data_IF_244592487148
#
_entry.id   IF_244592487148
#
_cell.length_a   1.000
_cell.length_b   1.000
_cell.length_c   1.000
_cell.angle_alpha   90.00
_cell.angle_beta   90.00
_cell.angle_gamma   90.00
#
_symmetry.space_group_name_H-M   'P 1'
#
loop_
_entity.id
_entity.type
_entity.pdbx_description
1 polymer ?
#
# COMPACT_ATOMS: atom_id res chain seq x y z
N UNK A 1 -20.64 -1.96 -29.74
CA UNK A 1 -20.86 -1.65 -28.31
C UNK A 1 -20.67 -2.64 -27.08
N UNK A 2 -19.68 -3.14 -27.44
CA UNK A 2 -19.43 -4.05 -25.85
C UNK A 2 -18.06 -3.55 -25.15
N UNK A 3 -17.33 -3.01 -25.74
CA UNK A 3 -16.16 -2.42 -24.80
C UNK A 3 -16.25 -1.31 -24.05
N UNK A 4 -17.44 -0.42 -24.25
CA UNK A 4 -17.42 0.30 -23.65
C UNK A 4 -17.47 0.47 -22.06
N UNK A 5 -18.55 -1.33 -21.56
CA UNK A 5 -18.75 -1.14 -19.81
C UNK A 5 -17.11 -1.76 -19.33
N UNK A 6 -16.49 -2.22 -20.50
CA UNK A 6 -15.25 -3.13 -19.86
C UNK A 6 -14.29 -2.07 -19.56
N UNK A 7 -14.03 -0.72 -20.54
CA UNK A 7 -13.00 0.45 -19.92
C UNK A 7 -13.25 0.97 -18.88
N UNK A 8 -15.10 1.29 -18.53
CA UNK A 8 -15.33 1.69 -17.44
C UNK A 8 -15.26 1.26 -16.47
N UNK A 9 -15.15 -0.65 -16.36
CA UNK A 9 -14.63 -1.14 -15.02
C UNK A 9 -13.25 -1.48 -14.85
N UNK A 10 -12.59 -1.00 -15.81
CA UNK A 10 -11.23 -0.82 -15.37
C UNK A 10 -11.04 0.29 -14.76
N UNK A 11 -11.28 1.45 -15.31
CA UNK A 11 -11.24 2.71 -14.74
C UNK A 11 -11.73 2.97 -13.72
N UNK A 12 -12.90 2.22 -12.96
CA UNK A 12 -13.32 2.47 -11.80
C UNK A 12 -12.51 1.10 -10.84
N UNK A 13 -11.80 0.18 -11.38
CA UNK A 13 -10.64 -0.65 -10.59
C UNK A 13 -9.69 0.32 -10.36
N UNK A 14 -9.33 0.72 -10.91
CA UNK A 14 -7.55 2.16 -11.04
C UNK A 14 -8.00 3.09 -9.98
N UNK A 15 -9.44 3.33 -10.25
CA UNK A 15 -9.39 4.51 -8.92
C UNK A 15 -9.54 3.90 -8.04
N UNK A 16 -10.49 2.77 -7.57
CA UNK A 16 -10.58 2.15 -6.24
C UNK A 16 -9.62 1.78 -5.38
N UNK A 17 -8.10 1.19 -6.40
CA UNK A 17 -7.13 0.89 -6.24
C UNK A 17 -6.35 2.31 -5.62
N UNK A 18 -6.32 3.39 -6.34
CA UNK A 18 -5.41 4.55 -5.35
C UNK A 18 -6.11 4.99 -4.19
N UNK A 19 -7.73 4.78 -4.08
CA UNK A 19 -7.81 5.30 -3.16
C UNK A 19 -7.99 4.31 -1.85
N UNK A 20 -7.72 3.66 -1.98
CA UNK A 20 -7.38 2.38 -0.98
C UNK A 20 -5.72 2.02 -1.01
N UNK A 21 -4.88 2.67 -1.86
CA UNK A 21 -3.62 2.61 -1.53
C UNK A 21 -3.36 4.01 -0.30
N UNK A 22 -3.89 5.03 -0.87
CA UNK A 22 -3.61 6.22 -0.07
C UNK A 22 -4.50 6.79 1.06
N UNK A 23 -5.41 5.87 1.21
CA UNK A 23 -5.97 5.25 2.76
C UNK A 23 -5.66 4.90 3.79
N UNK A 24 -4.71 3.37 3.02
CA UNK A 24 -4.07 3.09 3.84
C UNK A 24 -2.90 3.43 3.99
N UNK A 25 -2.54 4.21 3.57
CA UNK A 25 -1.00 5.11 3.57
C UNK A 25 -1.12 5.89 4.48
N UNK A 26 -2.54 6.69 4.88
CA UNK A 26 -3.07 7.78 6.05
C UNK A 26 -3.16 7.34 7.32
N UNK A 27 -3.41 5.75 7.34
CA UNK A 27 -3.70 5.17 8.17
C UNK A 27 -2.27 5.11 9.32
N UNK A 28 -1.20 4.83 8.76
CA UNK A 28 -0.16 4.17 9.17
C UNK A 28 0.36 5.49 9.80
N UNK A 29 1.40 5.37 11.03
CA UNK A 29 1.28 5.78 11.93
C UNK A 29 3.10 6.29 11.66
N UNK A 30 3.43 7.54 11.66
CA UNK A 30 5.21 7.79 11.26
C UNK A 30 5.85 6.54 12.04
N UNK A 31 5.53 6.72 13.23
CA UNK A 31 6.79 5.72 13.96
C UNK A 31 6.59 4.40 13.32
N UNK A 32 5.73 3.93 12.71
CA UNK A 32 5.67 2.51 11.80
C UNK A 32 6.90 3.00 10.45
N UNK A 33 7.02 3.97 9.66
CA UNK A 33 7.51 3.89 8.48
C UNK A 33 9.22 4.46 9.14
N UNK A 34 10.06 3.69 8.54
CA UNK A 34 11.41 4.24 8.33
C UNK A 34 11.62 5.75 8.04
N UNK A 35 12.67 6.43 8.39
CA UNK A 35 12.95 8.29 8.49
C UNK A 35 12.92 8.70 6.96
N UNK A 36 13.76 7.65 6.15
CA UNK A 36 13.75 7.93 4.56
C UNK A 36 12.36 8.32 3.66
N UNK A 37 11.23 7.76 4.69
CA UNK A 37 9.90 7.75 4.16
C UNK A 37 9.21 9.13 3.62
N UNK A 38 10.09 9.95 4.94
CA UNK A 38 8.96 11.41 5.01
C UNK A 38 9.79 12.63 3.57
N UNK A 39 10.81 12.45 3.54
CA UNK A 39 11.40 13.09 2.03
C UNK A 39 10.52 12.39 0.86
N UNK A 40 9.91 10.97 0.32
CA UNK A 40 9.69 10.72 -0.40
C UNK A 40 8.07 10.68 -0.25
N UNK A 41 7.22 10.61 0.82
CA UNK A 41 5.52 10.92 0.69
C UNK A 41 5.28 11.69 -0.27
N UNK A 42 5.72 12.91 -0.30
CA UNK A 42 4.63 14.00 -1.08
C UNK A 42 4.86 13.49 -2.33
N UNK A 43 5.96 13.32 -2.80
CA UNK A 43 6.32 12.73 -3.85
C UNK A 43 5.28 11.65 -5.15
N UNK A 44 5.46 10.42 -3.86
CA UNK A 44 4.94 9.16 -3.63
C UNK A 44 3.24 9.61 -3.82
N UNK A 45 2.57 10.14 -2.77
CA UNK A 45 1.31 10.71 -3.43
C UNK A 45 0.97 11.28 -4.34
N UNK A 46 1.85 11.49 -4.99
CA UNK A 46 1.53 12.68 -6.31
C UNK A 46 1.44 11.59 -7.10
N UNK A 47 2.25 10.31 -6.90
CA UNK A 47 2.45 9.71 -7.94
C UNK A 47 1.63 8.32 -7.97
N UNK A 48 0.66 8.12 -6.94
CA UNK A 48 -0.44 7.70 -6.67
C UNK A 48 -1.52 8.13 -7.29
N UNK A 49 -1.90 9.44 -6.71
CA UNK A 49 -2.81 10.08 -7.08
C UNK A 49 -3.41 10.18 -8.60
N UNK A 50 -1.84 9.92 -9.72
CA UNK A 50 -1.99 10.59 -10.72
C UNK A 50 -1.40 9.40 -11.65
N UNK A 51 -1.64 7.93 -11.04
CA UNK A 51 -1.41 6.54 -11.70
C UNK A 51 -1.97 6.52 -12.65
N UNK A 52 -1.77 6.43 -13.94
CA UNK A 52 -2.77 6.27 -15.29
C UNK A 52 -2.60 4.46 -15.40
N UNK A 53 -2.28 3.59 -14.89
CA UNK A 53 -1.72 2.37 -15.27
C UNK A 53 -1.71 1.61 -14.37
N UNK A 54 -2.07 0.30 -13.92
CA UNK A 54 -1.88 -0.81 -12.88
C UNK A 54 -0.23 -1.20 -12.44
N UNK A 55 0.24 -0.99 -13.62
CA UNK A 55 2.11 -1.41 -13.16
C UNK A 55 2.67 0.17 -12.22
N UNK A 56 2.13 1.01 -12.62
CA UNK A 56 2.39 2.45 -11.65
C UNK A 56 1.96 2.35 -10.48
N UNK A 57 0.86 1.57 -9.90
CA UNK A 57 0.19 1.40 -8.72
C UNK A 57 1.05 0.33 -8.25
N UNK A 58 1.14 -0.91 -8.79
CA UNK A 58 2.31 -2.35 -8.37
C UNK A 58 3.60 -1.50 -7.58
N UNK A 59 4.35 -0.49 -8.40
CA UNK A 59 5.51 -0.35 -7.66
C UNK A 59 5.34 0.84 -6.94
N UNK A 60 3.86 1.20 -7.07
CA UNK A 60 3.97 2.50 -5.53
C UNK A 60 3.22 1.82 -4.14
N UNK A 61 2.72 0.27 -4.37
CA UNK A 61 2.18 -0.20 -3.41
C UNK A 61 3.71 -1.21 -3.09
N UNK A 62 4.49 -1.47 -3.94
CA UNK A 62 6.23 -2.19 -3.08
C UNK A 62 6.62 -0.85 -2.52
N UNK A 63 6.81 0.36 -2.97
CA UNK A 63 7.55 1.35 -2.38
C UNK A 63 7.02 1.60 -0.97
N UNK A 64 6.02 1.44 -0.50
CA UNK A 64 4.88 1.25 0.67
C UNK A 64 5.18 0.79 1.56
N UNK A 65 4.94 -1.09 0.87
CA UNK A 65 5.50 -1.72 1.82
C UNK A 65 7.19 -1.75 2.67
N UNK A 66 8.11 -0.92 1.01
CA UNK A 66 9.64 -1.12 1.67
C UNK A 66 9.54 -0.05 2.46
N UNK A 67 9.22 0.89 2.95
CA UNK A 67 8.90 1.89 3.84
C UNK A 67 8.40 1.64 5.20
N UNK A 68 7.85 0.40 5.22
CA UNK A 68 7.44 -0.16 6.51
C UNK A 68 8.66 -0.39 7.42
N UNK A 69 9.05 -0.31 8.51
CA UNK A 69 9.80 -0.84 9.20
C UNK A 69 9.65 -2.46 9.68
N UNK A 70 10.24 -3.15 9.72
CA UNK A 70 9.91 -4.77 9.82
C UNK A 70 8.99 -4.95 11.07
N UNK A 71 9.87 -4.37 12.30
CA UNK A 71 9.10 -4.50 13.45
C UNK A 71 7.86 -3.48 13.43
N UNK A 72 7.33 -2.56 12.45
CA UNK A 72 5.59 -2.88 12.28
C UNK A 72 5.09 -3.36 11.76
N UNK A 73 5.66 -4.90 11.37
CA UNK A 73 5.18 -5.80 10.85
C UNK A 73 4.79 -7.36 11.75
N UNK A 74 4.05 -7.88 10.78
CA UNK A 74 3.71 -9.13 11.81
C UNK A 74 4.93 -10.01 11.75
N UNK A 75 5.12 -11.04 12.30
CA UNK A 75 6.55 -11.76 12.55
C UNK A 75 6.48 -12.55 11.12
N UNK A 76 5.50 -12.66 10.62
CA UNK A 76 5.00 -13.53 9.77
C UNK A 76 5.39 -13.23 8.17
N UNK A 77 5.14 -12.04 8.04
CA UNK A 77 5.83 -11.10 6.97
C UNK A 77 6.60 -11.45 6.11
N UNK A 78 7.69 -11.22 6.48
CA UNK A 78 9.10 -11.18 5.77
C UNK A 78 8.71 -12.98 5.06
N UNK A 79 8.58 -13.67 5.37
CA UNK A 79 8.15 -14.96 4.69
C UNK A 79 7.21 -15.10 3.55
N UNK A 80 6.07 -14.40 3.92
CA UNK A 80 4.65 -14.25 3.07
C UNK A 80 5.41 -12.45 1.93
N UNK A 81 6.50 -12.04 2.27
CA UNK A 81 6.66 -11.29 1.39
C UNK A 81 6.74 -10.87 -0.17
N UNK A 82 7.54 -12.37 -0.56
CA UNK A 82 8.07 -12.62 -1.84
C UNK A 82 6.80 -12.90 -2.48
N UNK A 83 6.05 -14.40 -2.25
CA UNK A 83 4.74 -14.73 -3.15
C UNK A 83 4.07 -13.61 -3.01
N UNK A 84 3.71 -12.37 -2.31
CA UNK A 84 3.23 -11.29 -1.89
C UNK A 84 3.53 -10.36 -3.43
N UNK A 85 4.59 -10.18 -3.37
CA UNK A 85 5.30 -9.62 -4.55
C UNK A 85 4.95 -10.09 -5.99
N UNK A 86 5.47 -11.45 -5.96
CA UNK A 86 5.34 -12.35 -7.08
C UNK A 86 3.77 -12.21 -7.83
N UNK A 87 2.64 -12.69 -6.83
CA UNK A 87 1.31 -12.45 -6.74
C UNK A 87 0.98 -11.20 -7.54
N UNK A 88 1.28 -10.02 -6.66
CA UNK A 88 1.00 -8.63 -7.35
C UNK A 88 1.33 -8.65 -8.83
N UNK A 89 2.71 -9.06 -8.87
CA UNK A 89 3.05 -9.08 -10.61
C UNK A 89 2.55 -9.87 -11.63
N UNK A 90 2.22 -10.86 -11.05
CA UNK A 90 2.11 -12.17 -11.90
C UNK A 90 0.70 -11.46 -12.71
N UNK A 91 -0.26 -11.19 -11.46
CA UNK A 91 -1.58 -11.23 -11.77
C UNK A 91 -1.96 -9.79 -12.56
N UNK A 92 -1.49 -8.79 -12.41
CA UNK A 92 -1.35 -7.76 -12.73
C UNK A 92 -2.91 -6.84 -13.29
N UNK A 93 -3.63 -7.27 -11.97
CA UNK A 93 -5.11 -6.37 -12.12
C UNK A 93 -5.28 -5.40 -11.37
N UNK A 94 -6.32 -5.15 -11.53
CA UNK A 94 -7.16 -3.62 -10.32
C UNK A 94 -7.15 -4.65 -8.95
N UNK A 95 -8.01 -5.73 -9.16
CA UNK A 95 -8.51 -6.75 -7.89
C UNK A 95 -7.30 -7.21 -7.28
N UNK A 96 -6.24 -7.57 -8.21
CA UNK A 96 -5.39 -8.14 -7.32
C UNK A 96 -4.45 -6.74 -6.52
N UNK A 97 -4.55 -6.09 -7.28
CA UNK A 97 -4.07 -4.38 -6.13
C UNK A 97 -4.53 -4.53 -4.71
N UNK A 98 -6.01 -4.24 -5.22
CA UNK A 98 -6.95 -4.12 -3.91
C UNK A 98 -6.90 -5.48 -3.07
N UNK A 99 -6.37 -6.54 -3.57
CA UNK A 99 -6.05 -7.64 -2.51
C UNK A 99 -4.82 -7.57 -1.79
N UNK A 100 -3.72 -7.26 -2.88
CA UNK A 100 -2.15 -6.93 -2.40
C UNK A 100 -1.80 -5.41 -1.05
N UNK A 101 -3.16 -4.69 -1.30
CA UNK A 101 -3.63 -3.69 -0.11
C UNK A 101 -3.85 -4.41 0.96
N UNK A 102 -4.87 -4.72 0.96
CA UNK A 102 -5.57 -5.86 2.05
C UNK A 102 -4.82 -6.80 2.43
N UNK A 103 -3.86 -7.28 2.14
CA UNK A 103 -3.25 -8.44 2.12
C UNK A 103 -1.72 -7.85 3.25
N UNK A 104 -1.23 -6.19 2.80
CA UNK A 104 -0.25 -5.37 3.62
C UNK A 104 -0.58 -4.81 4.53
N UNK A 105 -2.20 -4.36 4.58
CA UNK A 105 -3.10 -3.82 5.97
C UNK A 105 -3.13 -4.58 7.02
N UNK A 106 -3.56 -6.03 6.34
CA UNK A 106 -3.27 -7.24 7.53
C UNK A 106 -2.01 -7.30 8.03
N UNK A 107 -1.18 -7.07 7.80
CA UNK A 107 0.45 -7.66 7.77
C UNK A 107 0.78 -6.41 8.71
N UNK A 108 -0.17 -5.67 9.17
CA UNK A 108 0.86 -4.46 10.04
C UNK A 108 -0.06 -4.49 10.93
N UNK A 109 1.21 -4.80 12.05
CA UNK A 109 1.10 -4.89 13.94
C UNK A 109 0.03 -4.06 14.58
N UNK A 110 -1.07 -3.36 14.12
CA UNK A 110 -1.41 -2.22 14.38
C UNK A 110 -2.07 -1.87 15.61
N UNK A 111 -1.67 -2.79 17.03
CA UNK A 111 -1.75 -2.53 17.93
C UNK A 111 -0.12 -2.31 18.76
N UNK A 112 0.75 -2.43 18.18
CA UNK A 112 2.21 -1.94 18.22
C UNK A 112 2.60 -0.68 17.67
N UNK A 113 2.04 -0.70 16.74
CA UNK A 113 2.29 0.74 16.22
C UNK A 113 1.39 2.10 16.42
N UNK A 114 0.30 1.80 17.04
CA UNK A 114 -0.41 2.72 17.97
C UNK A 114 -0.29 2.96 19.28
N UNK A 115 0.35 2.17 20.29
CA UNK A 115 0.78 2.00 21.30
C UNK A 115 2.05 2.81 21.24
N UNK A 116 2.94 2.85 20.50
CA UNK A 116 3.97 4.12 19.70
C UNK A 116 3.71 5.06 19.86
N UNK A 117 2.14 5.45 19.15
CA UNK A 117 1.88 7.12 18.87
C UNK A 117 1.87 7.69 20.37
N UNK A 118 0.90 7.06 20.99
CA UNK A 118 0.26 7.50 22.58
C UNK A 118 1.70 7.27 23.77
N UNK A 119 2.69 6.49 23.38
CA UNK A 119 4.12 6.37 24.36
C UNK A 119 4.46 7.56 23.91
N UNK A 120 4.52 8.46 22.78
CA UNK A 120 5.43 9.51 22.48
C UNK A 120 4.70 10.91 22.73
N UNK A 121 3.29 10.77 22.84
CA UNK A 121 2.69 12.17 23.39
C UNK A 121 2.50 12.37 24.91
N UNK A 122 3.15 11.22 25.85
CA UNK A 122 3.14 11.09 26.92
C UNK A 122 4.62 11.73 27.59
N UNK A 123 5.06 12.38 26.78
CA UNK A 123 6.60 12.47 27.21
C UNK A 123 7.06 13.98 26.78
#
# INVERSE_FOLDING_TARGET
GKQAPILQKMAELLASSRARLLELEEKIPWSAVKKKWTPKRQSWLNSVQHASNLTALIKRLCMLEAALKQESLEPSWPARRDEWRAELTEAASGEAILVAVASLEGAIAWDRVRDDVLALERR
#
